data_IF_301939687199
#
_entry.id   IF_301939687199
#
_cell.length_a   1.000
_cell.length_b   1.000
_cell.length_c   1.000
_cell.angle_alpha   90.00
_cell.angle_beta   90.00
_cell.angle_gamma   90.00
#
_symmetry.space_group_name_H-M   'P 1'
#
loop_
_entity.id
_entity.type
_entity.pdbx_description
1 polymer ?
#
# COMPACT_ATOMS: atom_id res chain seq x y z
N UNK A 1 29.61 11.07 -23.72
CA UNK A 1 29.52 9.87 -23.14
C UNK A 1 29.99 9.42 -21.54
N UNK A 2 29.65 7.91 -21.19
CA UNK A 2 29.80 7.57 -20.14
C UNK A 2 30.94 7.38 -19.56
N UNK A 3 31.44 7.28 -18.50
CA UNK A 3 32.58 7.01 -17.38
C UNK A 3 31.61 5.78 -16.85
N UNK A 4 31.91 5.03 -17.41
CA UNK A 4 31.52 3.45 -16.56
C UNK A 4 32.44 3.15 -15.14
N UNK A 5 32.19 2.65 -14.68
CA UNK A 5 33.14 2.38 -12.92
C UNK A 5 34.07 1.15 -13.33
N UNK A 6 34.71 1.85 -13.88
CA UNK A 6 36.25 0.57 -14.33
C UNK A 6 36.64 -0.22 -12.94
N UNK A 7 36.65 -1.41 -12.79
CA UNK A 7 37.06 -2.19 -11.88
C UNK A 7 37.65 -3.63 -12.02
N UNK A 8 38.55 -4.18 -11.58
CA UNK A 8 39.07 -5.83 -11.95
C UNK A 8 37.73 -6.74 -11.33
N UNK A 9 37.18 -6.59 -10.43
CA UNK A 9 36.36 -7.36 -9.83
C UNK A 9 35.13 -7.34 -9.93
N UNK A 10 34.06 -7.71 -10.08
CA UNK A 10 32.11 -7.00 -9.50
C UNK A 10 31.71 -6.34 -8.44
N UNK A 11 32.68 -6.91 -7.14
CA UNK A 11 32.30 -6.27 -5.86
C UNK A 11 33.28 -5.31 -6.15
N UNK A 12 34.72 -4.93 -6.65
CA UNK A 12 34.82 -3.63 -6.71
C UNK A 12 34.02 -2.16 -7.40
N UNK A 13 33.66 -2.93 -8.12
CA UNK A 13 32.75 -2.07 -9.36
C UNK A 13 31.26 -1.44 -8.60
N UNK A 14 31.08 -2.42 -7.40
CA UNK A 14 29.82 -2.69 -6.63
C UNK A 14 30.34 -1.91 -5.70
N UNK A 15 31.05 -1.63 -4.51
CA UNK A 15 31.18 -0.86 -3.79
C UNK A 15 31.56 0.68 -4.04
N UNK A 16 32.52 0.95 -4.88
CA UNK A 16 32.78 2.53 -5.64
C UNK A 16 31.30 2.57 -6.26
N UNK A 17 30.51 1.75 -6.81
CA UNK A 17 29.04 2.59 -7.19
C UNK A 17 27.89 2.90 -5.68
N UNK A 18 28.38 2.02 -4.95
CA UNK A 18 27.45 2.69 -3.26
C UNK A 18 28.22 3.80 -2.91
N UNK A 19 29.48 4.48 -3.54
CA UNK A 19 29.95 5.76 -2.85
C UNK A 19 29.52 6.34 -2.90
N UNK A 20 27.94 6.66 -4.56
CA UNK A 20 27.30 7.74 -4.90
C UNK A 20 25.78 7.36 -4.70
N UNK A 21 25.43 6.82 -4.96
CA UNK A 21 24.28 5.64 -5.14
C UNK A 21 23.83 4.73 -3.81
N UNK A 22 23.00 4.86 -2.73
CA UNK A 22 22.52 3.73 -1.80
C UNK A 22 21.39 3.63 -2.08
N UNK A 23 20.96 2.27 -2.50
CA UNK A 23 19.46 2.50 -1.84
C UNK A 23 19.01 0.90 -1.10
N UNK A 24 18.56 1.11 0.06
CA UNK A 24 17.70 -0.07 0.95
C UNK A 24 15.97 -0.12 0.09
N UNK A 25 15.84 -1.37 0.37
CA UNK A 25 14.63 -1.84 0.28
C UNK A 25 14.08 -2.40 1.97
N UNK A 26 12.79 -1.75 1.90
CA UNK A 26 12.12 -2.11 2.99
C UNK A 26 10.48 -2.68 2.43
N UNK A 27 10.17 -3.23 3.14
CA UNK A 27 8.63 -3.91 2.73
C UNK A 27 7.88 -3.92 4.14
N UNK A 28 6.64 -3.72 3.68
CA UNK A 28 5.65 -3.40 5.05
C UNK A 28 4.03 -3.83 4.56
N UNK A 29 3.51 -4.65 5.45
CA UNK A 29 2.18 -4.46 5.25
C UNK A 29 1.62 -4.11 4.88
N UNK A 30 0.50 -3.77 4.07
CA UNK A 30 -0.64 -2.92 3.96
C UNK A 30 -1.54 -3.43 4.23
N UNK A 31 -2.37 -2.86 5.85
CA UNK A 31 -3.03 -3.32 6.36
C UNK A 31 -4.33 -2.61 5.51
N UNK A 32 -4.69 -3.49 5.25
CA UNK A 32 -6.12 -2.90 3.81
C UNK A 32 -7.44 -2.87 5.30
N UNK A 33 -7.72 -1.43 5.42
CA UNK A 33 -8.78 -1.02 6.37
C UNK A 33 -9.92 -2.26 5.99
N UNK A 34 -10.25 -3.56 6.63
CA UNK A 34 -11.24 -4.22 5.96
C UNK A 34 -11.98 -2.92 5.20
N UNK A 35 -12.40 -3.29 4.36
CA UNK A 35 -13.52 -2.91 3.48
C UNK A 35 -14.62 -2.64 4.51
N UNK A 36 -15.36 -1.99 4.49
CA UNK A 36 -16.42 -1.49 5.94
C UNK A 36 -17.56 -2.70 5.34
N UNK A 37 -17.73 -3.43 5.70
CA UNK A 37 -18.61 -4.85 4.96
C UNK A 37 -19.56 -3.81 4.39
N UNK A 38 -19.62 -3.53 2.95
CA UNK A 38 -20.45 -2.84 2.26
C UNK A 38 -22.09 -3.48 2.81
N UNK A 39 -22.17 -1.88 3.43
CA UNK A 39 -23.41 -2.17 4.40
C UNK A 39 -24.36 -2.22 3.04
N UNK A 40 -25.08 -3.82 2.39
CA UNK A 40 -25.64 -4.06 1.70
C UNK A 40 -26.93 -3.50 1.42
N UNK A 41 -27.45 -2.25 1.00
CA UNK A 41 -28.56 -1.49 0.85
C UNK A 41 -29.40 -1.84 0.14
N UNK A 42 -30.19 -3.01 1.13
CA UNK A 42 -31.25 -3.46 0.02
C UNK A 42 -32.81 -2.70 -0.64
N UNK A 43 -33.20 -2.05 -1.11
CA UNK A 43 -34.30 -1.37 -1.40
C UNK A 43 -35.20 -2.13 -2.56
N UNK A 44 -36.02 -1.71 -2.94
CA UNK A 44 -37.57 -2.18 -3.37
C UNK A 44 -36.90 -3.34 -4.90
N UNK A 45 -36.21 -2.91 -5.03
CA UNK A 45 -36.09 -3.39 -6.74
C UNK A 45 -34.93 -4.77 -6.24
N UNK A 46 -34.01 -4.69 -4.84
CA UNK A 46 -33.87 -6.00 -4.39
C UNK A 46 -34.39 -6.79 -3.97
N UNK A 47 -35.83 -6.68 -3.75
CA UNK A 47 -36.39 -8.25 -3.33
C UNK A 47 -36.92 -9.17 -4.85
N UNK A 48 -37.56 -10.21 -4.69
CA UNK A 48 -38.28 -10.80 -5.50
C UNK A 48 -39.32 -10.23 -5.72
N UNK A 49 -39.61 -10.42 -7.40
CA UNK A 49 -41.30 -10.09 -7.83
C UNK A 49 -42.40 -9.92 -6.95
N UNK A 50 -42.32 -11.14 -5.76
CA UNK A 50 -43.70 -11.66 -5.13
C UNK A 50 -43.09 -10.87 -3.73
N UNK A 51 -42.28 -10.65 -3.71
CA UNK A 51 -41.41 -9.77 -2.68
C UNK A 51 -42.24 -8.11 -2.36
N UNK A 52 -41.82 -8.17 -4.21
CA UNK A 52 -42.23 -6.09 -4.39
C UNK A 52 -43.32 -6.57 -4.45
N UNK A 53 -44.14 -7.31 -5.15
CA UNK A 53 -45.59 -6.94 -4.93
C UNK A 53 -46.32 -7.22 -3.73
N UNK A 54 -45.89 -7.79 -2.39
CA UNK A 54 -46.51 -8.04 -1.40
C UNK A 54 -46.54 -6.44 -0.62
N UNK A 55 -45.34 -6.67 -0.79
CA UNK A 55 -45.12 -4.90 -0.56
C UNK A 55 -45.48 -3.46 -0.66
N UNK A 56 -45.78 -3.48 -2.40
CA UNK A 56 -46.28 -2.21 -2.62
C UNK A 56 -48.12 -2.83 -2.37
N UNK A 57 -48.47 -3.82 -2.34
CA UNK A 57 -50.05 -4.24 -1.45
C UNK A 57 -50.24 -3.67 -0.15
N UNK A 58 -49.17 -4.01 0.55
CA UNK A 58 -48.95 -3.29 1.72
C UNK A 58 -49.25 -1.91 2.29
N UNK A 59 -48.69 -1.31 1.27
CA UNK A 59 -48.14 -0.10 1.23
C UNK A 59 -49.55 0.86 0.60
N UNK A 60 -50.22 0.26 -0.30
CA UNK A 60 -51.14 0.48 -0.47
C UNK A 60 -52.59 0.95 0.12
N UNK A 61 -52.48 -0.06 1.70
CA UNK A 61 -53.12 -0.29 2.56
C UNK A 61 -52.88 1.10 3.44
N UNK A 62 -51.54 1.27 3.45
CA UNK A 62 -50.43 2.37 5.25
C UNK A 62 -50.66 3.51 4.57
N UNK A 63 -51.08 4.30 3.09
CA UNK A 63 -50.28 5.54 2.96
C UNK A 63 -51.45 6.14 2.94
N UNK A 64 -51.84 7.34 3.54
CA UNK A 64 -52.89 8.25 2.93
C UNK A 64 -52.20 9.51 2.04
N UNK A 65 -51.02 9.57 1.52
CA UNK A 65 -50.88 10.14 0.72
C UNK A 65 -49.66 9.94 -0.32
N UNK A 66 -49.36 10.62 -1.50
CA UNK A 66 -48.48 10.12 -2.18
C UNK A 66 -47.05 10.19 -1.83
N UNK A 67 -46.66 11.54 -1.27
CA UNK A 67 -45.58 11.72 -0.74
C UNK A 67 -45.32 10.75 0.72
N UNK A 68 -46.19 10.34 1.36
CA UNK A 68 -45.83 9.03 2.16
C UNK A 68 -45.60 7.70 1.60
N UNK A 69 -46.03 7.16 0.44
CA UNK A 69 -45.70 6.31 -0.22
C UNK A 69 -44.72 6.49 -1.10
N UNK A 70 -44.02 7.74 -1.74
CA UNK A 70 -43.04 7.45 -2.00
C UNK A 70 -41.42 7.74 -0.98
N UNK A 71 -42.05 8.03 0.30
CA UNK A 71 -40.92 7.77 1.27
C UNK A 71 -40.64 6.68 1.86
N UNK A 72 -41.59 5.63 1.35
CA UNK A 72 -41.67 3.70 2.12
C UNK A 72 -41.42 3.76 0.63
N UNK A 73 -41.17 3.72 -0.36
CA UNK A 73 -40.63 3.01 -1.64
C UNK A 73 -39.39 3.19 -1.77
N UNK A 74 -38.66 4.56 -0.82
CA UNK A 74 -37.03 5.02 -0.96
C UNK A 74 -36.75 4.37 0.22
N UNK A 75 -37.15 3.86 0.90
CA UNK A 75 -36.98 3.87 1.95
C UNK A 75 -36.00 2.17 2.42
N UNK A 76 -34.40 2.30 2.56
CA UNK A 76 -33.70 1.37 2.79
C UNK A 76 -34.33 0.53 3.40
N UNK A 77 -34.21 -1.30 3.06
CA UNK A 77 -34.09 -2.17 4.21
C UNK A 77 -32.71 -2.21 4.39
N UNK A 78 -33.03 -2.33 5.35
CA UNK A 78 -32.02 -3.48 6.80
C UNK A 78 -32.29 -4.50 6.58
N UNK A 79 -32.36 -5.56 5.91
CA UNK A 79 -32.56 -6.58 6.32
C UNK A 79 -31.22 -7.00 7.13
N UNK A 80 -31.38 -7.00 8.44
CA UNK A 80 -30.35 -7.77 9.29
C UNK A 80 -31.04 -9.30 9.65
N UNK A 81 -30.97 -10.26 7.95
CA UNK A 81 -30.77 -11.47 7.89
C UNK A 81 -29.30 -11.58 8.93
N UNK A 82 -29.97 -12.45 10.21
CA UNK A 82 -29.03 -13.22 10.66
C UNK A 82 -27.74 -14.03 9.65
N UNK A 83 -27.47 -13.38 8.73
CA UNK A 83 -26.36 -13.59 7.96
C UNK A 83 -25.65 -14.72 8.62
N UNK A 84 -26.28 -15.97 9.29
CA UNK A 84 -25.16 -17.18 9.86
C UNK A 84 -23.69 -16.70 9.05
N UNK A 85 -22.46 -15.86 9.60
CA UNK A 85 -21.55 -15.34 9.41
C UNK A 85 -20.46 -16.63 9.34
N UNK A 86 -20.37 -17.20 7.82
CA UNK A 86 -19.96 -18.81 7.93
C UNK A 86 -18.62 -18.73 9.30
N UNK A 87 -18.41 -19.27 10.29
CA UNK A 87 -17.57 -19.43 11.16
C UNK A 87 -16.30 -19.86 10.46
N UNK A 88 -15.92 -19.58 9.14
CA UNK A 88 -14.58 -19.71 8.65
C UNK A 88 -14.04 -18.22 8.01
N UNK A 89 -13.13 -18.16 8.86
CA UNK A 89 -11.90 -16.62 8.20
C UNK A 89 -11.03 -17.25 7.19
N UNK A 90 -11.00 -16.69 5.97
CA UNK A 90 -10.30 -17.48 4.71
C UNK A 90 -8.92 -16.43 4.86
N UNK A 91 -7.38 -16.24 5.37
CA UNK A 91 -6.36 -15.60 4.88
C UNK A 91 -6.28 -15.55 3.12
N UNK A 92 -6.76 -14.87 2.01
CA UNK A 92 -6.42 -15.05 1.00
C UNK A 92 -4.71 -15.44 0.94
N UNK A 93 -4.77 -16.25 -0.24
CA UNK A 93 -3.40 -16.57 -0.88
C UNK A 93 -2.62 -14.94 -1.91
N UNK A 94 -3.61 -14.35 -1.41
CA UNK A 94 -2.84 -13.27 -2.49
C UNK A 94 -2.52 -11.67 -1.27
N UNK A 95 -1.34 -10.91 -1.00
CA UNK A 95 -0.65 -10.47 0.21
C UNK A 95 -0.41 -9.09 -0.50
N UNK A 96 -0.87 -8.24 0.02
CA UNK A 96 -0.69 -6.59 -0.41
C UNK A 96 0.76 -5.96 0.46
N UNK A 97 1.63 -5.62 0.21
CA UNK A 97 2.34 -5.01 0.46
C UNK A 97 2.87 -4.26 0.02
N UNK A 98 3.92 -3.15 0.59
CA UNK A 98 4.33 -1.45 0.33
C UNK A 98 5.75 -1.85 0.52
N UNK A 99 6.55 -1.97 -0.96
CA UNK A 99 7.97 -2.09 -1.16
C UNK A 99 8.32 -0.30 -1.23
N UNK A 100 8.98 -0.32 -0.13
CA UNK A 100 9.84 1.16 0.27
C UNK A 100 11.50 1.01 -0.39
N UNK A 101 11.60 1.70 -1.38
CA UNK A 101 12.78 1.87 -1.44
C UNK A 101 13.41 3.09 -1.00
N UNK A 102 14.61 3.16 -0.09
CA UNK A 102 15.08 4.16 0.37
C UNK A 102 16.36 4.70 -0.78
N UNK A 103 16.44 5.86 -1.85
CA UNK A 103 17.62 6.06 -2.60
C UNK A 103 18.13 7.59 -2.16
N UNK A 104 19.23 6.36 -1.05
CA UNK A 104 20.28 7.69 -0.50
C UNK A 104 21.46 8.18 -1.43
N UNK A 105 21.60 9.60 -1.79
CA UNK A 105 22.47 10.32 -2.05
C UNK A 105 24.09 10.07 -1.41
N UNK A 106 25.14 10.06 -1.68
CA UNK A 106 26.23 10.20 -0.90
C UNK A 106 26.78 11.26 -0.58
N UNK A 107 26.97 11.75 0.36
CA UNK A 107 27.73 13.74 0.73
C UNK A 107 29.02 13.61 0.11
N UNK A 108 29.60 12.06 0.49
CA UNK A 108 31.64 12.61 0.54
C UNK A 108 31.66 11.24 0.25
N UNK A 109 33.01 11.04 -0.75
CA UNK A 109 33.89 9.82 -0.87
C UNK A 109 34.91 9.80 -0.19
N UNK A 110 35.10 9.21 0.59
CA UNK A 110 37.37 9.09 0.88
C UNK A 110 37.60 9.14 -0.39
N UNK A 111 38.65 9.52 -1.05
CA UNK A 111 39.54 9.39 -1.75
C UNK A 111 40.89 8.64 -1.20
N UNK A 112 40.84 7.95 -2.03
CA UNK A 112 42.47 6.65 -1.54
C UNK A 112 43.87 7.68 -1.21
N UNK A 113 43.58 9.29 -1.39
CA UNK A 113 44.53 9.72 -1.01
C UNK A 113 44.27 10.63 -0.02
N UNK A 114 42.85 10.31 0.75
CA UNK A 114 42.52 10.90 2.25
C UNK A 114 42.13 12.54 2.05
N UNK A 115 41.70 12.84 0.25
CA UNK A 115 40.85 14.14 -0.25
C UNK A 115 39.57 13.47 -0.08
N UNK A 116 38.78 14.22 0.85
CA UNK A 116 37.38 13.74 0.77
C UNK A 116 36.76 14.57 -0.37
N UNK A 117 36.25 13.69 -1.54
CA UNK A 117 35.43 14.35 -2.48
C UNK A 117 33.88 14.78 -2.01
N UNK A 118 33.62 16.21 -2.06
CA UNK A 118 32.33 16.35 -2.34
C UNK A 118 31.18 16.27 -3.40
N UNK A 119 30.58 15.09 -2.84
CA UNK A 119 29.16 14.92 -3.61
C UNK A 119 28.50 15.73 -3.01
N UNK A 120 27.72 16.44 -4.11
CA UNK A 120 26.40 17.70 -3.85
C UNK A 120 26.89 18.96 -4.03
N UNK A 121 26.93 19.34 -4.71
CA UNK A 121 26.97 20.60 -5.76
C UNK A 121 25.67 20.61 -6.01
N UNK A 122 24.83 21.95 -6.31
CA UNK A 122 23.85 22.24 -6.56
C UNK A 122 23.88 21.77 -8.48
N UNK A 123 22.46 20.75 -8.70
CA UNK A 123 22.76 20.11 -9.67
C UNK A 123 23.39 19.00 -9.63
N UNK A 124 23.93 18.60 -9.05
CA UNK A 124 24.12 17.16 -8.73
C UNK A 124 23.22 16.23 -8.52
N UNK A 125 22.60 15.24 -8.90
CA UNK A 125 21.62 14.30 -8.81
C UNK A 125 21.61 12.87 -9.49
N UNK A 126 20.88 12.41 -8.85
CA UNK A 126 20.51 10.77 -9.58
C UNK A 126 19.58 11.04 -10.41
N UNK A 127 20.39 10.90 -11.96
CA UNK A 127 19.34 11.67 -13.23
C UNK A 127 18.83 9.79 -14.00
N UNK A 128 19.52 8.98 -13.61
CA UNK A 128 18.82 7.42 -13.77
C UNK A 128 18.25 6.57 -12.80
N UNK A 129 17.48 5.76 -12.88
CA UNK A 129 17.61 4.63 -11.29
C UNK A 129 16.38 3.80 -12.42
N UNK A 130 17.04 2.34 -11.95
CA UNK A 130 16.55 1.03 -12.31
C UNK A 130 16.26 0.27 -11.26
N UNK A 131 15.48 0.14 -10.57
CA UNK A 131 15.50 -0.72 -9.20
C UNK A 131 14.51 -2.32 -9.90
N UNK A 132 15.48 -3.45 -9.06
CA UNK A 132 15.14 -4.99 -9.76
C UNK A 132 15.20 -5.51 -8.48
N UNK A 133 13.97 -5.99 -8.22
CA UNK A 133 14.13 -7.23 -7.22
C UNK A 133 13.18 -8.49 -7.49
N UNK A 134 14.10 -9.49 -7.61
CA UNK A 134 14.01 -10.64 -7.79
C UNK A 134 13.74 -11.49 -6.71
N UNK A 135 12.45 -12.86 -6.76
CA UNK A 135 12.26 -13.71 -5.63
C UNK A 135 13.60 -14.39 -5.64
N UNK A 136 13.53 -15.32 -4.25
CA UNK A 136 14.55 -16.26 -4.66
C UNK A 136 13.91 -17.72 -5.36
N UNK A 137 15.11 -18.26 -6.19
CA UNK A 137 14.60 -19.20 -7.54
C UNK A 137 13.06 -20.15 -6.70
N UNK A 138 13.69 -20.56 -5.25
CA UNK A 138 12.42 -21.37 -4.79
C UNK A 138 11.45 -21.09 -4.18
N UNK A 139 11.37 -19.46 -4.48
CA UNK A 139 10.07 -18.73 -3.69
C UNK A 139 8.55 -19.65 -4.00
N UNK A 140 7.79 -19.44 -2.97
CA UNK A 140 6.14 -19.84 -2.86
C UNK A 140 5.27 -19.03 -3.13
N UNK A 141 6.15 -17.41 -3.42
CA UNK A 141 5.59 -16.63 -3.96
C UNK A 141 5.70 -16.18 -5.18
N UNK A 142 4.61 -15.61 -6.00
CA UNK A 142 5.08 -14.70 -7.09
C UNK A 142 4.33 -12.96 -7.25
N UNK A 143 4.91 -12.60 -7.82
CA UNK A 143 4.52 -11.11 -8.06
C UNK A 143 2.52 -11.56 -9.07
N UNK A 144 1.99 -10.68 -8.15
CA UNK A 144 1.04 -10.91 -9.15
C UNK A 144 0.22 -9.71 -9.70
N UNK A 145 0.19 -8.55 -9.20
CA UNK A 145 0.25 -7.39 -9.37
C UNK A 145 0.86 -6.09 -8.83
N UNK A 146 0.54 -4.50 -9.77
CA UNK A 146 1.20 -3.27 -8.73
C UNK A 146 -0.18 -2.49 -9.07
N UNK A 147 -0.26 -1.84 -8.35
CA UNK A 147 -0.96 -0.35 -8.45
C UNK A 147 -1.01 1.20 -8.21
N UNK A 148 0.15 0.92 -6.83
CA UNK A 148 0.59 2.27 -6.65
C UNK A 148 2.01 2.30 -6.83
N UNK A 149 2.48 3.50 -7.66
CA UNK A 149 3.72 4.04 -7.17
C UNK A 149 4.15 5.86 -6.70
N UNK A 150 4.69 5.97 -5.94
CA UNK A 150 4.97 6.91 -5.22
C UNK A 150 6.27 7.39 -4.76
N UNK A 151 6.13 8.91 -5.19
CA UNK A 151 7.92 9.38 -4.72
C UNK A 151 7.79 10.92 -4.17
N UNK A 152 8.40 11.61 -4.04
CA UNK A 152 8.55 12.43 -2.94
C UNK A 152 7.56 13.96 -4.09
N UNK A 153 7.80 13.78 -5.23
CA UNK A 153 7.40 14.30 -6.36
C UNK A 153 6.17 14.01 -6.89
N UNK A 154 5.69 13.04 -6.95
CA UNK A 154 4.32 12.02 -7.51
C UNK A 154 3.88 11.18 -7.01
N UNK A 155 2.32 10.82 -6.96
CA UNK A 155 1.70 9.71 -7.00
C UNK A 155 0.87 9.52 -7.85
N UNK A 156 1.19 8.16 -8.05
CA UNK A 156 0.28 7.72 -9.26
C UNK A 156 -0.26 5.97 -9.40
N UNK A 157 -1.58 6.16 -9.24
CA UNK A 157 -1.74 5.32 -9.32
C UNK A 157 -2.78 4.59 -10.82
N UNK A 158 -2.20 3.48 -10.78
CA UNK A 158 -2.07 3.02 -12.21
C UNK A 158 -3.44 2.01 -12.53
N UNK A 159 -4.30 2.02 -11.64
CA UNK A 159 -4.80 0.26 -11.57
C UNK A 159 -4.34 -0.73 -11.40
N UNK A 160 -4.95 -1.84 -11.55
CA UNK A 160 -4.37 -3.45 -11.57
C UNK A 160 -3.30 -3.40 -12.40
N UNK A 161 -2.19 -3.55 -12.41
CA UNK A 161 -1.31 -3.59 -13.62
C UNK A 161 -1.04 -5.18 -13.27
N UNK A 162 -0.85 -6.35 -13.65
CA UNK A 162 -0.82 -7.52 -13.93
C UNK A 162 0.60 -8.15 -14.48
N UNK A 163 1.40 -9.53 -13.71
CA UNK A 163 2.21 -10.03 -14.05
C UNK A 163 1.96 -10.24 -15.81
N UNK A 164 3.18 -9.94 -16.25
CA UNK A 164 3.17 -10.13 -18.14
C UNK A 164 3.14 -8.58 -18.93
N UNK A 165 2.71 -7.48 -17.89
CA UNK A 165 2.37 -6.05 -18.93
C UNK A 165 3.97 -5.15 -18.60
N UNK A 166 4.18 -4.79 -19.71
CA UNK A 166 5.17 -3.87 -19.47
C UNK A 166 4.52 -2.64 -19.94
N UNK A 167 4.78 -1.41 -18.70
CA UNK A 167 4.01 -0.11 -18.53
C UNK A 167 5.21 1.00 -18.95
N UNK A 168 4.59 1.94 -19.52
CA UNK A 168 5.50 3.36 -19.13
C UNK A 168 4.38 4.56 -19.33
N UNK A 169 4.78 5.42 -18.49
CA UNK A 169 4.17 6.74 -18.76
C UNK A 169 5.44 7.63 -18.81
N UNK A 170 5.38 8.82 -19.40
CA UNK A 170 5.70 9.85 -19.48
C UNK A 170 5.17 10.93 -18.62
N UNK A 171 5.60 11.93 -17.50
CA UNK A 171 4.63 13.09 -16.74
C UNK A 171 5.65 13.96 -17.39
N UNK A 172 4.56 14.95 -17.61
CA UNK A 172 5.30 16.69 -18.16
C UNK A 172 4.47 17.38 -16.49
N UNK A 173 5.35 17.75 -15.74
CA UNK A 173 5.59 18.09 -14.59
C UNK A 173 5.69 20.07 -15.04
N UNK A 174 4.57 20.41 -14.93
CA UNK A 174 5.02 21.87 -15.18
C UNK A 174 4.89 22.80 -13.82
N UNK A 175 5.59 23.53 -13.30
CA UNK A 175 5.69 24.27 -12.34
C UNK A 175 4.84 25.38 -12.04
N UNK A 176 3.41 25.50 -12.80
CA UNK A 176 2.08 26.07 -12.04
C UNK A 176 1.32 24.89 -11.68
N UNK A 177 1.11 25.29 -10.35
CA UNK A 177 0.48 24.52 -9.52
C UNK A 177 -0.91 24.00 -10.44
N UNK A 178 -1.35 22.45 -10.68
CA UNK A 178 -1.97 22.20 -11.25
C UNK A 178 -2.06 21.40 -12.95
N UNK A 179 -0.87 20.26 -12.43
CA UNK A 179 -0.51 19.80 -13.36
C UNK A 179 -1.33 18.37 -13.75
N UNK A 180 -2.04 18.77 -15.58
CA UNK A 180 -3.08 17.55 -15.87
C UNK A 180 -1.93 16.18 -16.31
N UNK A 181 -2.18 14.99 -16.08
CA UNK A 181 -1.86 13.86 -15.95
C UNK A 181 -2.01 13.33 -17.28
N UNK A 182 -1.60 13.22 -18.27
CA UNK A 182 -2.21 12.52 -19.14
C UNK A 182 -1.44 10.89 -19.52
N UNK A 183 -2.37 10.18 -19.36
CA UNK A 183 -1.66 8.46 -19.31
C UNK A 183 -1.71 8.05 -21.04
N UNK A 184 -1.05 8.24 -21.83
CA UNK A 184 -0.48 7.09 -23.17
C UNK A 184 -0.41 6.27 -22.73
N UNK A 185 -1.00 5.06 -22.25
CA UNK A 185 -0.88 3.57 -22.06
C UNK A 185 -0.96 2.90 -23.32
N UNK A 186 0.04 2.66 -24.12
CA UNK A 186 -0.16 1.30 -24.94
C UNK A 186 0.33 -0.08 -25.01
N UNK A 187 -1.18 -0.60 -23.92
CA UNK A 187 -1.69 -1.92 -24.07
C UNK A 187 -1.10 -2.46 -25.11
N UNK A 188 -0.05 -3.59 -24.76
CA UNK A 188 -0.24 -4.30 -25.89
C UNK A 188 -0.50 -5.51 -25.86
N UNK A 189 -1.53 -6.07 -26.75
CA UNK A 189 -1.89 -7.30 -26.73
C UNK A 189 -1.68 -8.49 -27.07
N UNK A 190 -0.87 -9.07 -26.28
CA UNK A 190 -0.59 -10.69 -26.34
C UNK A 190 -1.49 -11.55 -26.88
N UNK A 191 -1.19 -12.17 -28.29
CA UNK A 191 -1.96 -12.97 -29.07
C UNK A 191 -2.07 -13.82 -28.50
N UNK A 192 -2.96 -15.13 -27.33
CA UNK A 192 -2.91 -16.13 -27.33
C UNK A 192 -4.06 -16.94 -27.83
N UNK A 193 -3.97 -17.40 -29.16
CA UNK A 193 -4.46 -18.23 -29.45
C UNK A 193 -5.44 -19.46 -28.47
N UNK A 194 -6.61 -18.72 -28.17
CA UNK A 194 -8.07 -19.95 -27.67
C UNK A 194 -8.96 -19.34 -28.02
N UNK A 195 -9.81 -20.12 -28.98
CA UNK A 195 -10.51 -20.04 -29.76
C UNK A 195 -11.88 -19.44 -28.92
N UNK A 196 -11.80 -18.49 -28.39
CA UNK A 196 -13.63 -18.15 -27.46
C UNK A 196 -13.59 -16.78 -28.02
N UNK A 197 -14.91 -16.70 -29.02
CA UNK A 197 -15.20 -15.31 -29.47
C UNK A 197 -15.61 -14.18 -28.76
N UNK A 198 -14.75 -13.22 -27.82
CA UNK A 198 -14.96 -12.19 -27.56
C UNK A 198 -15.40 -11.26 -28.51
N UNK A 199 -16.93 -11.45 -28.87
CA UNK A 199 -17.46 -10.14 -28.71
C UNK A 199 -17.06 -8.84 -28.32
N UNK A 200 -16.04 -8.05 -28.95
CA UNK A 200 -16.00 -6.67 -28.69
C UNK A 200 -16.71 -5.68 -29.38
N UNK A 201 -18.03 -5.18 -28.69
CA UNK A 201 -18.82 -4.00 -28.78
C UNK A 201 -17.48 -3.33 -29.86
N UNK A 202 -17.68 -3.07 -31.22
CA UNK A 202 -17.23 -2.40 -31.86
C UNK A 202 -18.31 -1.10 -31.80
N UNK A 203 -17.94 -0.09 -31.12
CA UNK A 203 -18.96 1.58 -30.93
C UNK A 203 -18.68 1.62 -32.49
N UNK A 204 -19.93 2.21 -33.18
CA UNK A 204 -20.05 2.43 -34.36
C UNK A 204 -19.43 4.03 -34.67
N UNK A 205 -19.09 4.10 -35.63
CA UNK A 205 -19.07 5.48 -36.46
C UNK A 205 -19.47 6.68 -35.91
N UNK A 206 -19.42 7.97 -35.29
CA UNK A 206 -19.69 9.33 -35.32
C UNK A 206 -18.71 10.25 -35.49
N UNK A 207 -18.92 11.39 -36.23
CA UNK A 207 -17.84 12.43 -36.51
C UNK A 207 -17.79 13.03 -36.17
N UNK A 208 -17.14 13.96 -35.61
CA UNK A 208 -16.19 14.70 -34.78
C UNK A 208 -15.04 14.41 -34.03
N UNK A 209 -13.81 15.46 -33.68
CA UNK A 209 -13.17 15.81 -32.38
C UNK A 209 -13.57 16.00 -31.27
N UNK A 210 -13.90 15.61 -30.17
CA UNK A 210 -14.06 16.29 -29.04
C UNK A 210 -13.00 15.78 -27.68
N UNK A 211 -12.01 16.59 -27.37
CA UNK A 211 -10.93 16.38 -26.57
C UNK A 211 -11.68 16.08 -24.86
N UNK A 212 -11.66 15.00 -24.40
CA UNK A 212 -12.43 14.80 -23.33
C UNK A 212 -10.85 15.12 -22.12
N UNK A 213 -11.43 15.79 -21.16
CA UNK A 213 -10.52 16.25 -20.35
C UNK A 213 -10.91 15.60 -19.03
N UNK A 214 -10.34 14.76 -18.61
CA UNK A 214 -10.62 13.68 -17.38
C UNK A 214 -10.22 14.43 -15.83
N UNK A 215 -10.89 15.23 -15.60
CA UNK A 215 -10.53 16.23 -13.82
C UNK A 215 -10.81 15.11 -13.21
N UNK A 216 -9.34 14.60 -12.74
CA UNK A 216 -9.35 13.90 -11.38
C UNK A 216 -9.83 14.92 -9.79
N UNK A 217 -10.71 14.54 -9.10
CA UNK A 217 -11.28 15.33 -8.15
C UNK A 217 -10.34 15.18 -6.69
N UNK A 218 -9.44 16.21 -6.21
CA UNK A 218 -8.05 16.09 -5.25
C UNK A 218 -9.14 16.36 -3.97
N UNK A 219 -8.78 15.73 -2.75
CA UNK A 219 -9.84 15.74 -1.53
C UNK A 219 -8.78 16.44 -0.82
N UNK A 220 -9.05 17.93 -0.04
CA UNK A 220 -8.34 19.07 -0.09
C UNK A 220 -8.47 19.16 1.15
N UNK A 221 -7.67 18.61 2.72
CA UNK A 221 -7.47 18.50 3.76
C UNK A 221 -8.03 20.46 4.35
N UNK A 222 -8.68 20.84 4.97
CA UNK A 222 -9.42 22.12 5.22
C UNK A 222 -8.19 22.53 6.39
N UNK A 223 -7.46 23.23 6.17
CA UNK A 223 -6.39 24.12 7.23
C UNK A 223 -6.97 25.58 6.86
N UNK A 224 -7.94 25.97 8.35
CA UNK A 224 -7.92 27.38 8.22
C UNK A 224 -6.73 28.63 8.51
N UNK A 225 -6.53 29.47 7.35
CA UNK A 225 -6.64 30.77 8.03
C UNK A 225 -6.47 32.07 6.83
N UNK A 226 -7.63 32.30 7.41
CA UNK A 226 -7.70 33.91 7.18
C UNK A 226 -6.19 35.02 6.72
N UNK A 227 -6.50 35.74 5.87
CA UNK A 227 -6.15 37.05 5.85
C UNK A 227 -6.29 37.63 4.31
N UNK A 228 -7.08 39.13 4.48
CA UNK A 228 -8.05 39.83 3.79
C UNK A 228 -6.72 40.53 3.29
N UNK A 229 -6.45 40.64 1.99
CA UNK A 229 -5.79 42.24 1.52
C UNK A 229 -6.94 42.59 0.10
N UNK A 230 -7.88 43.71 -0.12
CA UNK A 230 -8.30 44.64 -1.17
C UNK A 230 -6.70 45.17 -1.72
N UNK A 231 -7.03 45.24 -3.30
CA UNK A 231 -5.94 45.63 -4.27
C UNK A 231 -7.19 46.12 -4.92
N UNK A 232 -7.71 47.91 -5.81
CA UNK A 232 -8.38 47.84 -6.79
C UNK A 232 -6.98 48.20 -7.54
N UNK A 233 -7.37 47.65 -8.75
CA UNK A 233 -7.43 48.17 -10.28
C UNK A 233 -7.64 49.39 -10.94
N UNK A 234 -7.19 50.70 -11.03
CA UNK A 234 -7.57 51.80 -11.06
C UNK A 234 -6.68 52.28 -12.61
N UNK A 235 -7.18 52.22 -13.71
CA UNK A 235 -6.17 52.38 -14.87
C UNK A 235 -5.21 53.71 -14.78
N UNK A 236 -3.93 53.73 -15.88
CA UNK A 236 -3.74 54.68 -16.12
C UNK A 236 -3.06 55.02 -17.52
N UNK A 237 -3.25 55.65 -18.28
CA UNK A 237 -2.68 55.61 -19.73
C UNK A 237 -1.57 56.33 -19.68
N UNK A 238 -0.22 56.12 -20.56
CA UNK A 238 1.13 56.44 -20.54
C UNK A 238 1.61 55.65 -22.23
N UNK A 239 1.21 56.51 -22.99
CA UNK A 239 1.70 57.45 -23.74
C UNK A 239 3.52 57.23 -24.35
N UNK A 240 2.98 56.89 -25.73
CA UNK A 240 4.64 56.65 -26.71
C UNK A 240 5.71 57.91 -26.82
N UNK A 241 6.80 57.57 -26.63
CA UNK A 241 7.98 58.33 -26.19
C UNK A 241 8.99 57.77 -26.70
N UNK A 242 9.51 58.39 -28.10
CA UNK A 242 11.20 57.70 -28.58
C UNK A 242 12.39 58.16 -27.61
N UNK A 243 12.36 57.04 -26.70
CA UNK A 243 13.90 57.31 -25.78
C UNK A 243 14.15 55.92 -25.23
N UNK A 244 15.60 55.34 -25.85
CA UNK A 244 15.74 53.94 -25.94
C UNK A 244 15.90 53.10 -24.80
N UNK A 245 14.79 52.02 -24.17
CA UNK A 245 15.43 51.37 -23.07
C UNK A 245 16.11 49.98 -24.14
N UNK A 246 16.80 50.15 -23.44
CA UNK A 246 18.05 48.62 -23.49
C UNK A 246 17.63 47.77 -22.26
N UNK A 247 16.06 47.03 -22.20
CA UNK A 247 15.35 46.18 -21.46
C UNK A 247 16.15 44.65 -22.04
N UNK A 248 17.00 44.34 -21.05
CA UNK A 248 17.35 42.79 -21.27
C UNK A 248 15.96 41.83 -20.68
N UNK A 249 15.42 41.27 -21.75
CA UNK A 249 14.18 40.74 -21.95
C UNK A 249 14.90 39.05 -21.83
N UNK A 250 15.94 38.58 -21.49
CA UNK A 250 16.24 37.33 -21.17
C UNK A 250 15.41 36.28 -20.27
N UNK A 251 14.77 37.48 -18.98
CA UNK A 251 13.72 36.92 -18.14
C UNK A 251 12.86 36.00 -18.39
N UNK A 252 11.89 36.20 -19.64
CA UNK A 252 11.01 35.32 -20.11
C UNK A 252 10.65 33.81 -20.68
N UNK A 253 11.74 34.44 -21.96
CA UNK A 253 12.30 32.99 -22.46
C UNK A 253 12.61 31.63 -21.99
N UNK A 254 13.63 32.29 -20.44
CA UNK A 254 14.11 31.47 -19.70
C UNK A 254 12.98 30.81 -18.85
N UNK A 255 11.68 31.70 -18.71
CA UNK A 255 10.51 31.17 -17.89
C UNK A 255 9.64 30.03 -19.05
N UNK A 256 9.75 29.93 -20.26
CA UNK A 256 9.04 29.21 -21.18
C UNK A 256 9.62 27.69 -21.35
N UNK A 257 11.25 28.10 -21.05
CA UNK A 257 11.52 26.88 -22.04
C UNK A 257 12.15 25.89 -20.72
N UNK A 258 11.85 26.18 -19.31
CA UNK A 258 11.81 25.68 -17.80
C UNK A 258 10.52 24.71 -18.22
N UNK A 259 9.38 24.94 -18.38
CA UNK A 259 7.91 24.66 -18.15
C UNK A 259 7.39 22.89 -18.43
N UNK A 260 8.37 22.18 -19.42
CA UNK A 260 8.36 20.82 -19.62
C UNK A 260 9.59 19.83 -18.60
N UNK A 261 9.08 19.87 -17.20
CA UNK A 261 9.93 18.91 -16.91
C UNK A 261 9.33 17.39 -16.73
N UNK A 262 10.23 16.57 -17.40
CA UNK A 262 9.75 15.34 -17.68
C UNK A 262 10.29 14.31 -16.79
N UNK A 263 9.66 13.64 -15.78
CA UNK A 263 9.67 12.43 -14.78
C UNK A 263 9.11 10.85 -16.18
N UNK A 264 10.17 10.36 -16.60
CA UNK A 264 9.56 9.22 -16.64
C UNK A 264 9.88 8.10 -16.65
N UNK A 265 8.66 6.88 -16.20
CA UNK A 265 8.76 5.88 -15.35
C UNK A 265 7.73 4.74 -16.08
N UNK A 266 8.71 3.59 -15.73
CA UNK A 266 8.88 2.58 -16.51
C UNK A 266 8.25 1.27 -15.05
N UNK A 267 7.40 0.33 -16.07
CA UNK A 267 7.98 -0.52 -15.23
C UNK A 267 7.49 -2.02 -15.74
N UNK A 268 8.21 -3.42 -15.19
CA UNK A 268 7.60 -4.36 -15.71
C UNK A 268 7.74 -5.33 -14.74
N UNK A 269 6.40 -6.46 -14.33
CA UNK A 269 6.32 -7.35 -13.71
C UNK A 269 6.43 -8.29 -14.59
N UNK A 270 7.35 -9.40 -13.76
CA UNK A 270 7.13 -10.91 -14.20
C UNK A 270 6.88 -11.76 -12.55
N UNK A 271 6.52 -12.76 -12.52
CA UNK A 271 6.24 -13.46 -11.69
C UNK A 271 7.50 -13.66 -10.37
N UNK A 272 8.47 -13.51 -11.05
CA UNK A 272 9.16 -13.91 -10.20
C UNK A 272 10.23 -12.54 -9.91
N UNK A 273 9.84 -11.31 -11.12
CA UNK A 273 10.86 -10.63 -11.10
C UNK A 273 10.44 -8.80 -11.40
N UNK A 274 10.24 -8.23 -10.40
CA UNK A 274 9.94 -6.76 -10.50
C UNK A 274 11.01 -5.74 -11.28
N UNK A 275 11.12 -4.87 -12.22
CA UNK A 275 11.41 -4.11 -12.63
C UNK A 275 11.03 -2.65 -12.64
N UNK A 276 11.77 -1.63 -11.82
CA UNK A 276 11.17 -0.33 -11.98
C UNK A 276 12.13 0.80 -12.45
N UNK A 277 12.39 1.77 -13.45
CA UNK A 277 12.53 2.32 -14.12
C UNK A 277 12.39 3.84 -13.95
N UNK A 278 13.50 4.67 -13.57
CA UNK A 278 12.79 6.42 -13.73
C UNK A 278 13.97 7.22 -13.57
N UNK A 279 13.47 7.64 -15.20
CA UNK A 279 14.66 8.92 -15.89
C UNK A 279 14.25 10.45 -15.19
N UNK A 280 14.92 11.41 -14.75
CA UNK A 280 15.01 12.36 -14.02
C UNK A 280 14.89 13.30 -15.02
N UNK A 281 13.91 14.15 -15.06
CA UNK A 281 13.97 15.76 -16.13
C UNK A 281 15.15 16.48 -15.13
N UNK A 282 15.72 18.34 -15.94
CA UNK A 282 15.88 19.00 -15.15
C UNK A 282 15.50 19.41 -14.19
N UNK A 283 16.25 19.51 -13.28
CA UNK A 283 15.95 19.70 -11.40
C UNK A 283 15.39 18.98 -11.06
N UNK A 284 15.26 17.80 -10.87
CA UNK A 284 14.82 16.41 -10.10
C UNK A 284 16.01 15.73 -10.23
N UNK A 285 15.86 15.56 -8.48
CA UNK A 285 16.86 14.35 -7.84
C UNK A 285 16.23 13.20 -8.00
N UNK A 286 16.61 12.12 -8.17
CA UNK A 286 15.71 10.41 -7.73
C UNK A 286 16.18 9.96 -6.33
N UNK A 287 17.05 10.34 -6.04
CA UNK A 287 17.02 10.43 -4.34
C UNK A 287 16.03 10.83 -3.49
N UNK A 288 15.50 9.90 -2.44
CA UNK A 288 14.28 10.00 -1.97
C UNK A 288 13.67 8.54 -1.46
N UNK A 289 12.26 8.73 -0.88
CA UNK A 289 11.61 7.11 -0.98
C UNK A 289 10.96 6.82 -1.94
N UNK A 290 11.25 5.88 -2.52
CA UNK A 290 10.02 5.35 -3.78
C UNK A 290 9.25 4.47 -3.16
N UNK A 291 7.97 4.39 -3.31
CA UNK A 291 7.09 3.12 -2.41
C UNK A 291 6.28 2.82 -3.87
N UNK A 292 6.22 1.43 -3.78
CA UNK A 292 5.70 0.87 -4.89
C UNK A 292 4.12 -0.20 -3.63
N UNK A 293 3.14 -0.40 -4.27
CA UNK A 293 1.99 -1.48 -3.82
C UNK A 293 2.55 -2.37 -4.45
N UNK A 294 2.48 -3.66 -3.78
CA UNK A 294 2.84 -5.19 -4.66
C UNK A 294 1.85 -5.83 -4.45
N UNK A 295 0.94 -6.81 -4.95
CA UNK A 295 0.52 -7.79 -4.22
C UNK A 295 1.04 -9.13 -4.91
N UNK A 296 1.28 -10.34 -3.67
CA UNK A 296 1.86 -11.47 -3.59
C UNK A 296 1.03 -12.69 -4.11
N UNK A 297 1.26 -13.26 -5.29
CA UNK A 297 0.44 -14.59 -5.14
C UNK A 297 1.28 -15.80 -4.50
N UNK A 298 0.36 -16.37 -3.20
CA UNK A 298 1.04 -17.85 -2.86
C UNK A 298 1.00 -18.97 -3.55
N UNK A 299 2.17 -20.02 -3.54
CA UNK A 299 1.67 -21.41 -4.25
C UNK A 299 1.36 -22.19 -3.34
N UNK A 300 1.51 -21.91 -2.33
CA UNK A 300 1.81 -23.09 -0.88
C UNK A 300 0.51 -23.77 -0.63
N UNK A 301 0.53 -24.82 -0.09
CA UNK A 301 -0.73 -25.48 0.21
C UNK A 301 -1.49 -24.93 1.65
N UNK A 302 -3.03 -24.86 2.01
CA UNK A 302 -3.21 -24.38 3.18
C UNK A 302 -2.86 -25.15 4.31
N UNK A 303 -2.44 -24.18 5.16
CA UNK A 303 -2.09 -24.62 6.67
C UNK A 303 -3.14 -25.78 7.41
N UNK A 304 -3.33 -25.99 8.71
CA UNK A 304 -4.03 -26.74 9.35
C UNK A 304 -4.63 -25.74 9.96
N UNK A 305 -6.49 -25.72 9.59
CA UNK A 305 -6.93 -24.75 10.04
C UNK A 305 -6.89 -24.31 11.80
N UNK A 306 -6.96 -22.76 12.10
CA UNK A 306 -6.78 -22.93 13.59
C UNK A 306 -8.36 -22.08 14.10
N UNK A 307 -9.14 -23.15 14.82
CA UNK A 307 -10.05 -22.96 15.80
C UNK A 307 -10.02 -21.48 16.74
N UNK A 308 -10.94 -20.59 16.82
CA UNK A 308 -10.59 -19.48 17.58
C UNK A 308 -12.03 -19.43 18.15
N UNK A 309 -11.72 -19.38 20.05
CA UNK A 309 -13.19 -19.51 20.84
C UNK A 309 -13.24 -17.89 20.94
N UNK A 310 -14.72 -17.47 20.92
CA UNK A 310 -15.46 -16.59 21.35
C UNK A 310 -16.74 -16.37 22.26
N UNK A 311 -16.37 -16.23 23.61
CA UNK A 311 -17.10 -16.16 24.53
C UNK A 311 -18.14 -14.67 24.24
N UNK A 312 -19.41 -14.58 23.87
CA UNK A 312 -20.34 -13.94 23.85
C UNK A 312 -20.75 -13.36 25.73
N UNK A 313 -21.02 -12.32 25.30
CA UNK A 313 -21.31 -11.84 26.91
C UNK A 313 -20.90 -12.52 28.10
N UNK A 314 -19.60 -11.78 28.40
CA UNK A 314 -19.12 -12.82 29.94
C UNK A 314 -19.68 -11.91 30.95
N UNK A 315 -20.15 -11.05 30.48
CA UNK A 315 -21.13 -10.24 31.83
C UNK A 315 -22.43 -10.00 31.86
N UNK A 316 -22.88 -9.96 32.67
CA UNK A 316 -24.96 -9.29 32.59
C UNK A 316 -24.85 -7.67 32.64
N UNK A 317 -25.98 -7.51 32.07
CA UNK A 317 -26.22 -6.27 31.99
C UNK A 317 -25.71 -5.12 33.33
N UNK A 318 -25.46 -5.94 34.56
CA UNK A 318 -25.20 -5.60 35.60
C UNK A 318 -23.43 -5.63 36.09
N UNK A 319 -23.04 -5.84 35.21
CA UNK A 319 -21.56 -6.32 34.99
C UNK A 319 -21.15 -7.09 36.19
N UNK A 320 -22.36 -8.08 36.87
CA UNK A 320 -21.68 -9.68 37.44
C UNK A 320 -21.15 -10.44 36.44
N UNK A 321 -20.66 -11.69 36.69
CA UNK A 321 -20.08 -12.38 35.82
C UNK A 321 -21.56 -13.75 36.17
N UNK A 322 -21.53 -14.02 33.91
CA UNK A 322 -22.51 -15.20 33.93
C UNK A 322 -22.19 -16.42 34.66
N UNK A 323 -22.38 -17.04 34.93
CA UNK A 323 -22.10 -18.77 34.63
C UNK A 323 -21.55 -19.37 33.91
N UNK A 324 -20.80 -20.38 34.27
CA UNK A 324 -20.13 -21.07 32.97
C UNK A 324 -21.27 -21.48 32.32
N UNK A 325 -22.24 -21.93 32.73
CA UNK A 325 -23.37 -23.19 31.68
C UNK A 325 -24.10 -22.02 31.07
N UNK A 326 -24.34 -20.49 31.44
CA UNK A 326 -24.89 -19.51 30.72
C UNK A 326 -24.25 -19.35 29.80
N UNK A 327 -22.80 -19.41 29.60
CA UNK A 327 -22.21 -18.67 28.57
C UNK A 327 -21.93 -18.89 27.21
N UNK A 328 -22.66 -18.26 26.46
CA UNK A 328 -22.69 -18.90 24.58
C UNK A 328 -21.20 -18.60 24.12
N UNK A 329 -20.68 -19.28 23.81
CA UNK A 329 -19.46 -19.98 23.44
C UNK A 329 -19.54 -19.65 21.84
N UNK A 330 -19.06 -19.05 20.84
CA UNK A 330 -18.76 -18.83 19.71
C UNK A 330 -17.42 -19.90 19.28
N UNK A 331 -16.78 -20.19 17.89
CA UNK A 331 -16.12 -20.42 17.09
C UNK A 331 -16.33 -20.11 15.79
N UNK A 332 -14.99 -19.90 15.68
CA UNK A 332 -14.07 -19.50 14.40
C UNK A 332 -13.56 -20.20 13.63
N UNK A 333 -12.97 -20.43 12.69
CA UNK A 333 -11.77 -21.32 11.88
C UNK A 333 -11.31 -20.56 11.13
N UNK A 334 -9.61 -20.03 11.30
CA UNK A 334 -9.24 -19.36 9.84
C UNK A 334 -8.26 -20.04 9.33
N UNK A 335 -8.74 -20.21 8.28
CA UNK A 335 -7.54 -20.90 7.21
C UNK A 335 -6.80 -19.81 6.36
N UNK A 336 -5.55 -20.39 6.69
CA UNK A 336 -4.53 -19.66 6.02
C UNK A 336 -3.25 -20.43 5.31
N UNK A 337 -2.75 -19.91 4.00
CA UNK A 337 -1.56 -20.60 3.34
C UNK A 337 -0.41 -21.03 4.31
N UNK A 338 0.30 -22.23 4.18
CA UNK A 338 0.97 -22.76 5.04
C UNK A 338 2.14 -22.44 4.98
N UNK A 339 3.35 -21.47 4.66
CA UNK A 339 4.20 -20.79 4.24
C UNK A 339 5.24 -21.45 5.45
N UNK A 340 6.43 -22.17 4.74
CA UNK A 340 7.25 -22.89 5.99
C UNK A 340 8.45 -21.65 6.71
N UNK A 341 8.97 -20.67 5.79
CA UNK A 341 9.81 -19.70 5.41
C UNK A 341 9.23 -18.17 5.50
N UNK A 342 10.04 -17.26 5.82
CA UNK A 342 9.75 -16.17 5.42
C UNK A 342 10.39 -15.92 3.51
N UNK A 343 9.24 -14.95 2.99
CA UNK A 343 9.53 -14.76 1.05
C UNK A 343 10.99 -13.33 1.73
N UNK A 344 11.63 -13.85 0.62
CA UNK A 344 12.86 -13.15 0.55
C UNK A 344 13.29 -13.01 -1.19
N UNK A 345 13.63 -11.80 -1.20
CA UNK A 345 14.01 -11.17 -2.03
C UNK A 345 15.49 -10.10 -2.44
N UNK A 346 15.84 -10.02 -3.64
CA UNK A 346 17.30 -9.51 -4.07
C UNK A 346 17.23 -8.19 -4.73
N UNK A 347 17.62 -6.89 -4.38
CA UNK A 347 17.20 -5.95 -4.94
C UNK A 347 19.00 -5.92 -5.29
N UNK A 348 18.58 -5.58 -6.64
CA UNK A 348 19.92 -4.88 -7.90
C UNK A 348 19.27 -3.90 -8.56
N UNK A 349 20.27 -2.57 -8.31
CA UNK A 349 20.12 -1.73 -8.90
C UNK A 349 21.70 -0.90 -9.98
N UNK A 350 20.56 -0.46 -10.80
CA UNK A 350 21.87 0.53 -12.23
C UNK A 350 21.45 2.51 -11.81
N UNK A 351 22.60 2.84 -11.97
CA UNK A 351 22.07 4.44 -11.91
C UNK A 351 23.26 4.95 -12.78
N UNK A 352 22.86 6.31 -13.38
CA UNK A 352 22.85 7.29 -13.95
C UNK A 352 23.30 8.30 -12.86
N UNK A 353 24.82 8.79 -12.11
CA UNK A 353 24.77 10.03 -11.66
C UNK A 353 25.38 11.10 -12.37
N UNK A 354 24.41 12.29 -11.95
CA UNK A 354 25.23 13.61 -12.66
C UNK A 354 25.93 14.15 -11.71
N UNK A 355 27.18 14.45 -11.95
CA UNK A 355 27.84 15.29 -11.65
C UNK A 355 28.27 16.93 -12.07
N UNK A 356 28.15 17.73 -11.79
CA UNK A 356 28.33 19.27 -12.30
C UNK A 356 30.07 19.94 -11.73
N UNK A 357 30.81 19.37 -12.80
CA UNK A 357 32.09 19.73 -12.64
C UNK A 357 32.32 21.21 -12.37
N UNK A 358 31.44 21.66 -13.29
CA UNK A 358 31.44 23.47 -13.91
C UNK A 358 30.12 24.37 -14.15
N UNK A 359 29.71 24.83 -13.17
CA UNK A 359 28.54 25.96 -14.20
C UNK A 359 27.79 25.61 -12.86
N UNK A 360 27.95 24.91 -11.91
CA UNK A 360 27.09 24.57 -10.75
C UNK A 360 25.83 26.05 -10.09
N UNK A 361 26.12 27.27 -10.59
CA UNK A 361 25.92 28.45 -9.79
C UNK A 361 24.62 28.75 -10.82
N UNK A 362 24.72 28.29 -12.06
CA UNK A 362 23.44 28.58 -13.59
C UNK A 362 22.67 27.87 -13.21
N UNK A 363 21.04 28.90 -13.17
CA UNK A 363 19.85 27.90 -13.18
C UNK A 363 19.29 27.21 -14.12
N UNK A 364 19.68 27.63 -15.86
CA UNK A 364 19.89 27.13 -16.99
C UNK A 364 21.18 25.47 -17.01
N UNK A 365 20.35 24.87 -16.75
CA UNK A 365 21.05 23.05 -16.77
C UNK A 365 22.16 23.10 -18.24
N UNK A 366 21.94 23.52 -18.76
CA UNK A 366 22.34 23.57 -20.08
C UNK A 366 23.31 24.19 -20.08
N UNK A 367 23.74 24.76 -18.82
CA UNK A 367 25.35 25.73 -19.08
C UNK A 367 26.42 25.00 -18.08
N UNK A 368 25.61 23.76 -17.47
CA UNK A 368 26.17 23.28 -16.73
C UNK A 368 27.27 21.82 -17.44
N UNK A 369 28.35 22.14 -17.07
CA UNK A 369 30.09 21.30 -17.44
C UNK A 369 29.54 19.92 -16.53
N UNK A 370 28.21 18.73 -16.83
CA UNK A 370 28.47 17.81 -16.33
C UNK A 370 29.19 16.57 -16.89
N UNK A 371 29.54 15.93 -15.52
CA UNK A 371 30.34 14.28 -15.93
C UNK A 371 29.28 13.09 -15.24
N UNK A 372 28.77 12.37 -16.22
CA UNK A 372 27.65 11.12 -16.12
C UNK A 372 28.44 9.93 -15.75
N UNK A 373 28.11 10.09 -14.21
CA UNK A 373 28.75 8.17 -13.90
C UNK A 373 27.76 7.14 -13.52
N UNK A 374 27.99 6.01 -14.64
CA UNK A 374 27.05 4.69 -14.43
C UNK A 374 27.43 3.68 -13.63
N UNK A 375 27.03 3.39 -12.39
CA UNK A 375 26.64 2.22 -11.24
C UNK A 375 26.07 0.85 -11.63
N UNK A 376 26.21 0.26 -11.14
CA UNK A 376 26.00 -1.10 -10.94
C UNK A 376 25.88 -1.68 -9.80
N UNK A 377 24.69 -1.63 -8.55
CA UNK A 377 24.89 -2.37 -7.83
C UNK A 377 24.26 -3.55 -7.60
N UNK A 378 25.09 -4.96 -7.36
CA UNK A 378 24.68 -6.35 -7.06
C UNK A 378 24.68 -6.48 -5.70
N UNK A 379 24.16 -7.64 -5.29
CA UNK A 379 24.40 -8.50 -4.40
C UNK A 379 25.53 -8.68 -4.00
N UNK A 380 26.57 -8.50 -3.00
CA UNK A 380 27.87 -8.84 -2.72
C UNK A 380 28.04 -9.49 -1.24
N UNK A 381 28.68 -10.27 -0.86
CA UNK A 381 29.32 -11.10 0.56
C UNK A 381 28.92 -10.01 1.99
N UNK A 382 29.15 -8.75 1.56
CA UNK A 382 29.11 -8.18 2.80
C UNK A 382 27.80 -7.20 2.78
N UNK A 383 26.79 -7.19 1.61
CA UNK A 383 25.50 -7.03 2.20
C UNK A 383 24.51 -8.05 1.34
N UNK A 384 24.41 -9.13 2.09
CA UNK A 384 24.00 -10.45 1.23
C UNK A 384 22.34 -9.32 0.95
N UNK A 385 22.19 -9.19 -0.27
CA UNK A 385 20.57 -8.64 -0.36
C UNK A 385 19.50 -9.49 -0.34
N UNK A 386 19.40 -10.17 0.40
CA UNK A 386 18.25 -10.65 0.77
C UNK A 386 17.61 -10.19 1.60
N UNK A 387 16.72 -9.22 1.04
CA UNK A 387 15.67 -8.54 2.38
C UNK A 387 14.34 -9.88 2.64
N UNK A 388 13.60 -9.40 3.36
CA UNK A 388 12.63 -9.78 3.92
C UNK A 388 11.60 -9.26 3.05
N UNK A 389 10.57 -9.44 2.35
CA UNK A 389 9.78 -9.01 1.16
C UNK A 389 8.32 -9.45 2.72
N UNK A 390 7.93 -10.73 2.71
CA UNK A 390 6.80 -10.80 3.58
C UNK A 390 7.59 -11.88 4.46
N UNK A 391 7.53 -11.37 5.67
CA UNK A 391 6.98 -12.55 6.82
C UNK A 391 6.21 -13.40 7.39
N UNK A 392 6.74 -14.43 7.82
CA UNK A 392 5.87 -15.85 8.10
C UNK A 392 4.67 -15.35 8.95
N UNK A 393 4.93 -14.35 9.96
CA UNK A 393 4.26 -13.86 10.96
C UNK A 393 3.23 -13.05 10.12
N UNK A 394 3.27 -12.30 9.03
CA UNK A 394 2.16 -11.34 8.70
C UNK A 394 0.92 -12.43 7.84
N UNK A 395 1.26 -13.64 7.89
CA UNK A 395 0.11 -14.55 7.13
C UNK A 395 -0.23 -15.37 8.37
N UNK A 396 0.37 -15.44 9.55
CA UNK A 396 0.15 -16.77 10.81
C UNK A 396 -1.10 -16.07 11.57
N UNK A 397 -2.11 -16.70 11.59
CA UNK A 397 -3.24 -15.85 12.45
C UNK A 397 -2.24 -15.97 13.90
N UNK A 398 -2.04 -14.52 14.31
CA UNK A 398 -1.89 -14.30 16.27
C UNK A 398 -2.85 -14.64 16.98
N UNK A 399 -1.98 -15.71 17.76
CA UNK A 399 -2.38 -16.88 18.70
C UNK A 399 -2.41 -16.61 20.05
N UNK A 400 -3.44 -15.90 20.92
CA UNK A 400 -3.58 -15.76 22.24
C UNK A 400 -4.23 -16.85 22.78
N UNK A 401 -3.20 -16.92 24.28
CA UNK A 401 -3.63 -18.31 24.88
C UNK A 401 -3.30 -17.77 26.29
N UNK A 402 -4.39 -18.52 27.02
CA UNK A 402 -4.21 -17.85 28.88
C UNK A 402 -3.38 -19.47 29.44
N UNK A 403 -2.81 -18.90 30.04
CA UNK A 403 -1.78 -20.36 30.55
C UNK A 403 -0.40 -19.81 31.36
N UNK A 404 0.16 -21.12 31.86
CA UNK A 404 1.38 -20.82 32.59
C UNK A 404 2.84 -20.98 31.81
N UNK A 405 3.40 -21.57 32.67
CA UNK A 405 4.89 -21.51 31.07
C UNK A 405 4.81 -22.61 30.23
N UNK A 406 4.12 -24.07 30.48
CA UNK A 406 4.28 -25.02 30.03
C UNK A 406 2.86 -25.51 29.45
N UNK A 407 1.76 -25.31 29.90
CA UNK A 407 0.52 -25.34 30.08
C UNK A 407 -0.60 -24.63 29.79
N UNK A 408 -1.36 -24.76 28.98
CA UNK A 408 -3.04 -23.40 28.45
C UNK A 408 -4.05 -24.24 29.38
N UNK A 409 -5.06 -23.23 28.96
CA UNK A 409 -5.94 -23.89 29.80
C UNK A 409 -6.84 -24.70 28.31
N UNK A 410 -8.08 -25.45 28.84
CA UNK A 410 -8.25 -26.07 27.85
C UNK A 410 -9.51 -26.47 28.63
N UNK A 411 -10.51 -26.08 27.62
CA UNK A 411 -12.15 -26.31 27.81
C UNK A 411 -12.78 -27.32 26.57
N UNK A 412 -13.31 -28.33 27.71
CA UNK A 412 -14.04 -29.87 27.05
C UNK A 412 -13.18 -30.33 25.85
N UNK A 413 -12.05 -30.76 26.53
CA UNK A 413 -10.49 -31.27 25.65
C UNK A 413 -10.15 -30.19 24.62
N UNK A 414 -10.52 -28.88 24.23
CA UNK A 414 -10.52 -28.39 23.39
C UNK A 414 -8.66 -27.19 24.06
N UNK A 415 -8.28 -26.72 23.65
CA UNK A 415 -7.02 -25.22 24.06
C UNK A 415 -7.73 -24.03 23.99
N UNK A 416 -7.90 -23.37 24.96
CA UNK A 416 -8.51 -22.15 24.28
C UNK A 416 -7.70 -21.23 23.97
N UNK A 417 -8.06 -20.57 22.53
CA UNK A 417 -7.20 -20.09 21.38
C UNK A 417 -7.88 -18.89 21.70
N UNK A 418 -7.52 -17.04 21.51
CA UNK A 418 -8.30 -16.53 21.42
C UNK A 418 -7.24 -15.45 20.31
N UNK A 419 -8.08 -14.59 18.93
CA UNK A 419 -7.47 -13.73 17.86
C UNK A 419 -7.18 -13.10 18.25
N UNK A 420 -7.82 -11.79 19.80
CA UNK A 420 -6.72 -10.72 20.14
C UNK A 420 -6.58 -10.82 21.19
N UNK A 421 -5.67 -10.03 21.87
CA UNK A 421 -5.09 -10.06 23.24
C UNK A 421 -6.50 -9.29 24.14
N UNK A 422 -7.60 -8.30 23.66
CA UNK A 422 -8.42 -8.20 24.34
C UNK A 422 -9.38 -9.20 24.44
N UNK A 423 -9.53 -9.90 23.47
CA UNK A 423 -10.80 -11.11 23.88
C UNK A 423 -9.99 -12.42 25.13
N UNK A 424 -8.92 -12.40 24.85
CA UNK A 424 -8.05 -13.34 26.23
C UNK A 424 -8.13 -12.56 26.83
N UNK A 425 -8.24 -10.64 27.22
CA UNK A 425 -7.84 -10.12 28.24
C UNK A 425 -9.15 -10.38 29.09
N UNK A 426 -10.39 -10.13 28.00
CA UNK A 426 -11.68 -10.31 28.66
C UNK A 426 -12.01 -11.17 29.09
N UNK A 427 -11.66 -12.34 28.67
CA UNK A 427 -11.93 -14.01 29.19
C UNK A 427 -11.16 -14.21 30.86
N UNK A 428 -10.10 -13.55 30.76
CA UNK A 428 -8.95 -13.68 32.06
C UNK A 428 -9.74 -12.93 33.11
N UNK A 429 -10.10 -11.53 32.90
CA UNK A 429 -11.02 -10.99 33.95
C UNK A 429 -12.07 -11.47 34.31
N UNK A 430 -12.83 -12.16 33.42
CA UNK A 430 -14.21 -13.16 33.76
C UNK A 430 -13.84 -13.93 34.51
N UNK A 431 -13.04 -15.07 34.34
CA UNK A 431 -12.17 -16.06 35.32
C UNK A 431 -11.79 -15.24 36.92
N UNK A 432 -11.49 -13.83 37.07
CA UNK A 432 -10.99 -13.36 38.09
C UNK A 432 -12.26 -12.93 39.04
N UNK A 433 -13.52 -12.09 38.02
CA UNK A 433 -14.65 -12.14 38.62
C UNK A 433 -15.37 -13.35 39.07
N UNK A 434 -15.19 -13.90 38.49
CA UNK A 434 -15.94 -14.99 39.35
C UNK A 434 -15.24 -15.64 40.29
N UNK A 435 -13.81 -15.86 40.60
CA UNK A 435 -13.94 -15.90 42.00
C UNK A 435 -13.66 -15.10 43.42
N UNK A 436 -13.96 -13.85 42.48
CA UNK A 436 -14.09 -12.59 43.18
C UNK A 436 -15.34 -12.41 43.55
N UNK A 437 -16.83 -13.50 42.79
CA UNK A 437 -17.85 -13.57 42.81
C UNK A 437 -18.26 -15.37 44.44
N UNK A 438 -16.94 -15.15 44.85
CA UNK A 438 -17.09 -16.94 45.67
C UNK A 438 -16.36 -18.53 45.04
N UNK A 439 -16.57 -18.43 43.71
CA UNK A 439 -16.53 -19.69 42.86
C UNK A 439 -14.82 -19.91 43.95
N UNK A 440 -14.86 -21.27 44.19
CA UNK A 440 -13.60 -21.99 45.00
C UNK A 440 -12.73 -22.57 43.43
N UNK A 441 -13.86 -23.08 42.39
CA UNK A 441 -13.28 -24.10 41.28
C UNK A 441 -13.79 -23.91 40.33
N UNK A 442 -13.33 -23.79 39.36
CA UNK A 442 -13.74 -23.63 37.45
C UNK A 442 -13.68 -24.88 36.69
N UNK A 443 -14.21 -25.85 37.24
CA UNK A 443 -14.65 -27.58 36.85
C UNK A 443 -15.01 -27.56 35.68
N UNK A 444 -15.42 -26.83 34.64
CA UNK A 444 -15.03 -27.05 32.62
C UNK A 444 -13.48 -26.13 32.24
N UNK A 445 -13.23 -25.60 32.79
CA UNK A 445 -11.55 -25.24 32.49
C UNK A 445 -10.67 -25.65 33.50
N UNK A 446 -9.79 -26.38 32.76
CA UNK A 446 -8.16 -27.12 33.60
C UNK A 446 -7.21 -26.38 32.52
N UNK A 447 -5.77 -26.65 33.99
CA UNK A 447 -4.56 -26.35 33.66
C UNK A 447 -4.05 -27.64 34.00
N UNK A 448 -3.54 -28.67 33.10
CA UNK A 448 -2.43 -29.27 33.44
C UNK A 448 -3.47 -30.86 33.62
N UNK A 449 -4.79 -31.15 33.21
CA UNK A 449 -5.81 -31.69 33.20
C UNK A 449 -6.46 -31.44 35.23
N UNK A 450 -5.86 -29.96 35.72
CA UNK A 450 -6.42 -29.88 37.19
C UNK A 450 -7.36 -28.99 36.96
N UNK A 451 -8.52 -28.55 37.99
CA UNK A 451 -9.52 -27.53 37.76
C UNK A 451 -8.37 -26.45 38.01
N UNK A 452 -9.60 -25.56 37.32
CA UNK A 452 -8.64 -24.09 37.68
C UNK A 452 -9.48 -23.93 39.60
N UNK A 453 -8.38 -23.43 39.81
CA UNK A 453 -8.70 -22.90 41.28
C UNK A 453 -8.07 -21.28 41.31
N UNK A 454 -8.33 -20.53 42.73
CA UNK A 454 -7.78 -19.77 42.83
C UNK A 454 -6.50 -19.16 43.09
N UNK A 455 -5.48 -19.95 43.26
CA UNK A 455 -4.14 -20.58 43.09
C UNK A 455 -3.58 -20.60 42.03
N UNK A 456 -4.11 -21.53 41.20
CA UNK A 456 -3.57 -21.54 39.99
C UNK A 456 -3.96 -20.50 38.84
N UNK A 457 -5.37 -19.84 39.02
CA UNK A 457 -5.61 -18.43 38.58
C UNK A 457 -4.62 -17.50 38.53
N UNK A 458 -3.74 -17.18 39.95
CA UNK A 458 -2.74 -16.17 40.34
C UNK A 458 -1.75 -16.22 39.28
N UNK A 459 -1.30 -17.83 38.98
CA UNK A 459 -0.23 -17.99 37.99
C UNK A 459 -0.21 -17.29 36.04
N UNK A 460 -1.68 -17.94 35.88
CA UNK A 460 -1.65 -17.30 34.45
C UNK A 460 -1.30 -16.15 34.06
N UNK A 461 -0.61 -16.45 33.04
CA UNK A 461 -0.51 -15.14 31.91
C UNK A 461 -0.98 -15.37 30.64
N UNK A 462 -1.18 -14.47 29.88
CA UNK A 462 -1.74 -14.54 28.66
C UNK A 462 -0.69 -13.97 27.98
N UNK A 463 -0.17 -15.71 26.77
CA UNK A 463 0.68 -15.69 25.20
C UNK A 463 0.36 -15.41 24.51
N UNK A 464 1.49 -14.73 23.76
CA UNK A 464 1.17 -14.38 22.39
C UNK A 464 1.89 -15.93 21.31
N UNK A 465 1.49 -16.63 20.45
CA UNK A 465 2.14 -17.65 19.85
C UNK A 465 2.39 -17.24 18.14
#
# INVERSE_FOLDING_TARGET
MYKAIQGANTDEVSQKSRSFVETELNSSTIREIPASTPTTVYNLLSLSPEGQAQLIKSLETKSSSLTALTAQLNKNFSFTKDVIKPNVKIIPKTIKKALVFTVNRQHATPSSNGLSVTLNKKGDRVDYLELEVDLAQNSKASFDSWDKFVTDYLTLNLGKVTSSQQWNATLNVNAGGGSTISLTGGGTTEDSDTGKDVRVANLVEGTAPQTQTVTATNEQSTLDKSTTNNSRVTGSNLQLGAGGSVGFTDKLETALDLSSRVIKLSGTLAENKLILRQESGQGFDLSGNVVVSVDYALSDDWAQPVRFTKYKSLFDDTGKPLAIADLKIDYFTVIYPNIQADITGTLTYNFIYRQVEKGSKHLPEARHKARYIYGIVKPDSAHPAQEILVRKSDIVPKKYKIGDNTHYIVANTEELQFETAQEALAFFHYLGALFAAGATTIPNFTLNSLPIDLAIYKTLVIKTL
#
